data_IF_203589610465
#
_entry.id   IF_203589610465
#
_cell.length_a   1.000
_cell.length_b   1.000
_cell.length_c   1.000
_cell.angle_alpha   90.00
_cell.angle_beta   90.00
_cell.angle_gamma   90.00
#
_symmetry.space_group_name_H-M   'P 1'
#
loop_
_entity.id
_entity.type
_entity.pdbx_description
1 polymer ?
#
# COMPACT_ATOMS: atom_id res chain seq x y z
N UNK A 1 -6.04 -13.95 51.39
CA UNK A 1 -6.24 -15.49 51.18
C UNK A 1 -6.21 -15.58 50.22
N UNK A 2 -5.63 -17.06 49.80
CA UNK A 2 -5.25 -17.75 49.22
C UNK A 2 -4.50 -18.04 47.90
N UNK A 3 -3.20 -18.31 47.99
CA UNK A 3 -2.31 -19.20 47.27
C UNK A 3 -3.06 -19.93 46.38
N UNK A 4 -2.97 -20.71 45.52
CA UNK A 4 -2.15 -22.13 44.81
C UNK A 4 -1.42 -22.19 43.42
N UNK A 5 -0.27 -22.67 43.45
CA UNK A 5 0.44 -23.89 43.63
C UNK A 5 0.02 -24.37 42.10
N UNK A 6 1.05 -24.50 40.94
CA UNK A 6 2.25 -25.73 41.34
C UNK A 6 1.59 -26.73 40.67
N UNK A 7 2.24 -27.09 39.44
CA UNK A 7 2.48 -28.75 38.89
C UNK A 7 3.55 -28.38 37.27
N UNK A 8 4.58 -28.35 36.87
CA UNK A 8 5.41 -29.72 36.51
C UNK A 8 4.99 -30.36 35.03
N UNK A 9 6.40 -29.83 34.19
CA UNK A 9 7.27 -30.57 33.90
C UNK A 9 7.25 -31.06 32.81
N UNK A 10 8.65 -31.58 32.18
CA UNK A 10 9.00 -32.53 31.33
C UNK A 10 8.18 -32.69 30.08
N UNK A 11 9.10 -32.70 28.73
CA UNK A 11 10.06 -33.56 28.44
C UNK A 11 11.16 -32.33 27.21
N UNK A 12 12.13 -32.86 26.77
CA UNK A 12 12.84 -32.17 25.79
C UNK A 12 13.08 -33.35 25.59
N UNK A 13 12.97 -33.80 23.81
CA UNK A 13 14.44 -34.41 22.88
C UNK A 13 15.19 -33.45 22.30
N UNK A 14 16.42 -33.46 22.37
CA UNK A 14 17.56 -33.53 21.93
C UNK A 14 17.67 -33.71 20.50
N UNK A 15 17.33 -33.02 19.24
CA UNK A 15 17.94 -33.77 17.58
C UNK A 15 19.16 -33.07 17.70
N UNK A 16 20.30 -33.70 17.97
CA UNK A 16 21.85 -33.16 17.11
C UNK A 16 21.25 -33.91 16.15
N UNK A 17 21.98 -33.20 14.83
CA UNK A 17 21.99 -33.82 13.50
C UNK A 17 23.53 -32.91 12.94
N UNK A 18 24.08 -33.63 13.04
CA UNK A 18 25.57 -32.94 12.44
C UNK A 18 25.58 -33.56 10.98
N UNK A 19 25.74 -32.38 9.93
CA UNK A 19 25.91 -33.08 8.55
C UNK A 19 26.99 -31.59 7.88
N UNK A 20 27.50 -31.78 7.98
CA UNK A 20 28.91 -30.92 6.99
C UNK A 20 29.02 -32.00 5.85
N UNK A 21 28.79 -31.35 4.80
CA UNK A 21 29.52 -32.16 3.63
C UNK A 21 29.48 -31.21 2.66
N UNK A 22 30.52 -31.24 2.32
CA UNK A 22 31.52 -30.00 1.21
C UNK A 22 30.78 -30.40 -0.49
N UNK A 23 30.45 -29.58 -1.66
CA UNK A 23 30.83 -29.65 -2.70
C UNK A 23 30.96 -30.22 -3.75
N UNK A 24 29.98 -30.53 -4.41
CA UNK A 24 30.52 -31.02 -5.93
C UNK A 24 29.53 -30.19 -7.24
N UNK A 25 30.54 -30.04 -7.91
CA UNK A 25 30.06 -29.07 -9.27
C UNK A 25 29.34 -30.32 -10.52
N UNK A 26 28.95 -29.92 -11.07
CA UNK A 26 28.64 -29.77 -12.67
C UNK A 26 27.27 -30.80 -12.88
N UNK A 27 26.81 -30.13 -13.65
CA UNK A 27 25.70 -31.13 -14.24
C UNK A 27 24.20 -30.58 -14.46
N UNK A 28 23.92 -30.03 -16.28
CA UNK A 28 23.10 -29.67 -16.81
C UNK A 28 21.53 -30.71 -16.36
N UNK A 29 20.54 -30.50 -16.30
CA UNK A 29 18.85 -30.60 -16.92
C UNK A 29 17.97 -30.46 -16.18
N UNK A 30 17.07 -29.58 -16.87
CA UNK A 30 15.65 -29.43 -16.36
C UNK A 30 14.69 -30.82 -16.08
N UNK A 31 13.83 -30.60 -14.57
CA UNK A 31 12.70 -31.06 -14.59
C UNK A 31 12.04 -30.02 -13.83
N UNK A 32 10.81 -29.98 -13.52
CA UNK A 32 9.81 -29.82 -13.06
C UNK A 32 8.85 -31.25 -11.85
N UNK A 33 8.95 -30.52 -10.71
CA UNK A 33 7.63 -31.21 -9.82
C UNK A 33 7.96 -30.71 -8.21
N UNK A 34 6.64 -30.60 -7.85
CA UNK A 34 6.39 -29.98 -6.66
C UNK A 34 6.17 -29.88 -5.41
N UNK A 35 6.37 -29.63 -4.44
CA UNK A 35 5.93 -29.57 -2.94
C UNK A 35 7.21 -29.03 -1.83
N UNK A 36 7.10 -28.41 -1.16
CA UNK A 36 6.03 -28.31 0.65
C UNK A 36 5.27 -27.28 0.37
N UNK A 37 4.19 -27.08 0.87
CA UNK A 37 3.42 -27.83 1.70
C UNK A 37 3.85 -27.03 2.96
N UNK A 38 2.81 -26.39 4.33
CA UNK A 38 1.57 -26.05 4.29
C UNK A 38 1.48 -24.48 4.58
N UNK A 39 -0.22 -24.16 4.01
CA UNK A 39 -0.45 -22.58 4.51
C UNK A 39 -0.38 -22.61 6.13
N UNK A 40 0.52 -21.04 5.90
CA UNK A 40 0.66 -20.11 7.23
C UNK A 40 -0.65 -19.24 6.68
N UNK A 41 -1.71 -19.69 7.50
CA UNK A 41 -2.37 -18.29 7.85
C UNK A 41 -2.81 -17.28 6.76
N UNK A 42 -3.45 -17.07 6.12
CA UNK A 42 -4.10 -15.81 5.40
C UNK A 42 -3.92 -14.48 6.98
N UNK A 43 -2.50 -13.91 7.08
CA UNK A 43 -3.23 -12.23 7.38
C UNK A 43 -3.53 -11.60 6.03
N UNK A 44 -5.17 -11.47 6.27
CA UNK A 44 -5.45 -10.29 5.14
C UNK A 44 -4.67 -9.34 4.96
N UNK A 45 -3.60 -9.29 3.60
CA UNK A 45 -2.51 -8.41 2.86
C UNK A 45 -4.25 -7.60 2.27
N UNK A 46 -4.13 -6.23 2.81
CA UNK A 46 -4.88 -5.16 2.94
C UNK A 46 -3.34 -5.08 1.62
N UNK A 47 -3.41 -5.38 0.48
CA UNK A 47 -2.05 -4.88 -0.54
C UNK A 47 -2.42 -3.58 -0.81
N UNK A 48 -1.43 -2.35 -0.81
CA UNK A 48 -1.14 -1.43 -1.45
C UNK A 48 -1.25 -1.72 -2.91
N UNK A 49 -2.81 -1.02 -4.17
CA UNK A 49 -3.09 -1.53 -4.96
C UNK A 49 -2.83 0.13 -5.86
N UNK A 50 -2.73 0.16 -6.53
CA UNK A 50 -2.51 1.09 -7.87
C UNK A 50 -4.07 1.10 -8.77
N UNK A 51 -4.88 1.98 -8.57
CA UNK A 51 -6.25 1.47 -8.97
C UNK A 51 -6.27 2.55 -10.65
N UNK A 52 -5.68 3.51 -10.73
CA UNK A 52 -5.18 4.43 -12.04
C UNK A 52 -4.74 5.00 -11.97
N UNK A 53 -4.01 5.44 -13.61
CA UNK A 53 -3.50 6.65 -13.76
C UNK A 53 -3.86 7.11 -14.88
N UNK A 54 -3.57 8.60 -14.85
CA UNK A 54 -3.69 9.37 -16.28
C UNK A 54 -2.39 11.06 -16.04
N UNK A 55 -2.46 11.59 -17.29
CA UNK A 55 -1.89 12.67 -17.24
C UNK A 55 -2.78 13.65 -17.84
N UNK A 56 -2.77 15.21 -17.43
CA UNK A 56 -3.24 16.08 -17.60
C UNK A 56 -2.41 17.39 -17.98
N UNK A 57 -2.08 18.18 -18.77
CA UNK A 57 -1.26 19.49 -18.98
C UNK A 57 0.35 19.27 -18.50
N UNK A 58 0.40 17.92 -18.93
CA UNK A 58 2.16 17.14 -18.45
C UNK A 58 2.07 16.67 -16.85
N UNK A 59 0.67 16.78 -16.04
CA UNK A 59 1.07 15.95 -14.74
C UNK A 59 0.46 15.00 -14.77
N UNK A 60 1.25 14.16 -13.94
CA UNK A 60 0.46 12.31 -14.10
C UNK A 60 0.23 12.59 -12.64
N UNK A 61 -0.82 11.83 -12.93
CA UNK A 61 -1.79 11.41 -11.48
C UNK A 61 -1.75 9.97 -11.26
N UNK A 62 -2.05 9.23 -10.12
CA UNK A 62 -1.88 8.16 -9.66
C UNK A 62 -2.83 7.73 -8.48
N UNK A 63 -3.98 7.05 -8.58
CA UNK A 63 -4.94 6.59 -7.22
C UNK A 63 -4.44 4.97 -7.33
N UNK A 64 -3.92 5.07 -5.71
CA UNK A 64 -4.48 4.00 -4.62
C UNK A 64 -4.82 3.55 -3.33
N UNK A 65 -5.26 2.47 -3.69
CA UNK A 65 -5.65 1.88 -2.17
C UNK A 65 -5.03 1.43 -1.44
N UNK A 66 -5.09 1.89 -0.46
CA UNK A 66 -4.68 1.81 1.20
C UNK A 66 -5.39 1.68 2.29
N UNK A 67 -4.96 0.68 3.54
CA UNK A 67 -5.60 0.37 4.68
C UNK A 67 -6.45 1.30 4.74
N UNK A 68 -7.67 1.60 5.64
CA UNK A 68 -8.33 2.56 6.33
C UNK A 68 -7.59 2.85 7.64
N UNK A 69 -8.36 4.02 8.28
CA UNK A 69 -7.56 4.23 9.50
C UNK A 69 -6.29 3.79 10.07
N UNK A 70 -5.21 3.87 9.29
CA UNK A 70 -3.80 4.25 9.08
C UNK A 70 -4.05 5.25 10.05
N UNK A 71 -2.48 5.24 11.19
CA UNK A 71 -1.90 6.51 11.71
C UNK A 71 -1.43 7.14 10.75
N UNK A 72 -0.84 8.63 11.05
CA UNK A 72 0.08 9.52 10.70
C UNK A 72 1.58 9.01 10.16
N UNK A 73 2.08 8.78 11.22
CA UNK A 73 3.03 8.10 10.53
C UNK A 73 3.26 6.75 9.71
N UNK A 74 2.14 5.71 9.78
CA UNK A 74 2.07 5.13 9.00
C UNK A 74 1.75 5.44 7.60
N UNK A 75 0.72 6.30 7.17
CA UNK A 75 0.40 7.34 6.07
C UNK A 75 1.64 7.88 5.57
N UNK A 76 2.36 8.49 6.34
CA UNK A 76 3.68 9.48 6.08
C UNK A 76 4.57 7.84 4.80
N UNK A 77 4.89 6.96 5.50
CA UNK A 77 5.82 5.53 5.31
C UNK A 77 4.94 4.73 3.76
N UNK A 78 3.71 4.90 3.96
CA UNK A 78 2.76 4.73 2.37
C UNK A 78 3.59 5.48 1.70
N UNK A 79 2.96 7.21 2.04
CA UNK A 79 3.14 7.93 1.07
C UNK A 79 5.03 8.06 0.38
N UNK A 80 5.90 7.75 1.13
CA UNK A 80 7.47 8.03 0.87
C UNK A 80 7.48 6.90 -0.04
N UNK A 81 6.88 5.44 0.26
CA UNK A 81 7.06 4.34 -0.21
C UNK A 81 6.34 4.13 -1.78
N UNK A 82 5.30 4.96 -1.99
CA UNK A 82 4.85 5.48 -3.22
C UNK A 82 5.68 6.30 -4.22
N UNK A 83 5.81 7.00 -3.39
CA UNK A 83 6.06 8.69 -3.75
C UNK A 83 7.82 8.07 -4.86
N UNK A 84 8.32 6.76 -3.86
CA UNK A 84 9.64 6.38 -4.33
C UNK A 84 9.40 5.74 -5.81
N UNK A 85 8.30 5.01 -5.77
CA UNK A 85 8.01 4.56 -7.09
C UNK A 85 7.73 5.43 -8.26
N UNK A 86 6.75 6.21 -7.67
CA UNK A 86 6.46 7.05 -8.96
C UNK A 86 6.87 8.61 -8.43
N UNK A 87 7.96 8.83 -8.95
CA UNK A 87 8.78 9.99 -7.99
C UNK A 87 8.16 11.71 -8.67
N UNK A 88 7.78 11.69 -10.31
CA UNK A 88 7.19 12.39 -10.85
C UNK A 88 5.58 12.56 -10.86
N UNK A 89 4.98 11.86 -10.09
CA UNK A 89 3.28 11.49 -10.16
C UNK A 89 2.71 12.16 -9.09
N UNK A 90 1.65 12.69 -9.11
CA UNK A 90 0.64 13.31 -7.78
C UNK A 90 -0.11 12.12 -7.33
N UNK A 91 0.15 11.85 -6.14
CA UNK A 91 -0.64 10.76 -5.47
C UNK A 91 -1.72 10.54 -4.86
N UNK A 92 -2.64 10.05 -4.88
CA UNK A 92 -3.99 10.15 -4.19
C UNK A 92 -4.33 9.12 -3.85
N UNK A 93 -4.74 8.80 -2.28
CA UNK A 93 -4.49 7.53 -1.52
C UNK A 93 -6.10 7.37 -0.91
N UNK A 94 -6.93 6.79 -1.39
CA UNK A 94 -8.26 6.17 -0.97
C UNK A 94 -7.99 4.96 -0.23
N UNK A 95 -9.60 4.96 0.37
CA UNK A 95 -9.27 3.22 1.57
C UNK A 95 -10.91 3.02 1.19
N UNK A 96 -11.65 3.47 0.03
CA UNK A 96 -12.70 3.03 -0.72
C UNK A 96 -12.63 3.54 -2.50
N UNK A 97 -13.03 2.59 -3.17
CA UNK A 97 -12.70 2.57 -4.37
C UNK A 97 -14.25 2.71 -5.54
N UNK A 98 -15.31 2.47 -4.39
CA UNK A 98 -16.81 2.57 -5.31
C UNK A 98 -17.26 3.19 -6.01
N UNK A 99 -16.81 4.71 -5.40
CA UNK A 99 -16.99 5.69 -6.45
C UNK A 99 -16.03 6.00 -7.29
N UNK A 100 -14.85 5.70 -6.81
CA UNK A 100 -13.63 6.36 -7.52
C UNK A 100 -13.72 6.50 -8.94
N UNK A 101 -14.31 5.85 -10.32
CA UNK A 101 -14.42 5.86 -11.45
C UNK A 101 -15.37 7.22 -11.64
N UNK A 102 -16.39 7.40 -10.62
CA UNK A 102 -16.92 8.65 -11.33
C UNK A 102 -16.45 9.46 -10.81
N UNK A 103 -15.20 9.89 -9.50
CA UNK A 103 -14.83 10.97 -9.31
C UNK A 103 -13.78 11.26 -10.00
N UNK A 104 -12.74 9.70 -10.56
CA UNK A 104 -11.80 10.65 -11.46
C UNK A 104 -12.74 10.88 -13.16
N UNK A 105 -13.88 10.32 -13.68
CA UNK A 105 -14.39 10.93 -14.95
C UNK A 105 -14.77 12.56 -14.42
N UNK A 106 -15.56 12.81 -13.16
CA UNK A 106 -15.53 14.42 -12.84
C UNK A 106 -13.83 15.23 -12.90
N UNK A 107 -13.11 14.60 -12.28
CA UNK A 107 -11.64 15.42 -12.22
C UNK A 107 -11.33 15.35 -13.60
N UNK A 108 -11.19 15.00 -14.50
CA UNK A 108 -10.84 14.83 -15.83
C UNK A 108 -11.42 15.83 -16.54
N UNK A 109 -12.79 15.84 -16.32
CA UNK A 109 -14.08 16.66 -16.70
C UNK A 109 -13.98 18.17 -16.99
N UNK A 110 -14.10 18.14 -15.60
CA UNK A 110 -13.11 19.75 -15.28
C UNK A 110 -12.01 20.07 -15.41
N UNK A 111 -10.85 19.67 -15.91
CA UNK A 111 -9.65 19.91 -16.67
C UNK A 111 -9.67 20.00 -17.86
N UNK A 112 -10.89 20.11 -18.13
CA UNK A 112 -11.18 19.83 -20.00
C UNK A 112 -10.54 18.89 -20.77
N UNK A 113 -10.35 17.71 -19.83
CA UNK A 113 -10.45 16.33 -20.75
C UNK A 113 -11.60 14.99 -20.54
N UNK A 114 -12.68 16.10 -20.95
CA UNK A 114 -14.61 15.35 -20.78
C UNK A 114 -15.56 15.87 -20.67
N UNK A 115 -16.49 15.79 -20.85
CA UNK A 115 -17.52 16.14 -20.18
C UNK A 115 -18.14 15.89 -18.61
N UNK A 116 -18.54 16.91 -18.01
CA UNK A 116 -19.47 16.75 -16.87
C UNK A 116 -21.25 15.93 -17.09
N UNK A 117 -20.53 14.80 -17.04
CA UNK A 117 -22.13 14.15 -16.96
C UNK A 117 -22.86 13.85 -15.93
N UNK A 118 -21.72 13.57 -14.53
CA UNK A 118 -22.49 13.59 -13.32
C UNK A 118 -21.43 14.55 -12.25
N UNK A 119 -22.44 15.15 -11.31
CA UNK A 119 -21.70 15.47 -10.12
C UNK A 119 -20.42 15.42 -9.56
N UNK A 120 -19.77 16.05 -8.91
CA UNK A 120 -18.49 15.70 -8.00
C UNK A 120 -19.42 14.28 -7.23
N UNK A 121 -18.70 13.32 -6.75
CA UNK A 121 -19.20 12.55 -5.83
C UNK A 121 -18.79 12.66 -3.93
N UNK A 122 -19.04 14.16 -3.83
CA UNK A 122 -18.44 15.14 -2.90
C UNK A 122 -18.60 13.93 -1.22
N UNK A 123 -19.63 13.51 -1.13
CA UNK A 123 -19.70 12.55 0.47
C UNK A 123 -18.58 11.31 0.67
N UNK A 124 -18.58 10.75 -0.88
CA UNK A 124 -17.33 9.92 -1.27
C UNK A 124 -15.86 10.03 -0.73
N UNK A 125 -15.87 11.60 -1.82
CA UNK A 125 -14.48 11.84 -2.04
C UNK A 125 -13.78 12.20 -0.58
N UNK A 126 -14.55 13.30 0.13
CA UNK A 126 -14.19 13.68 1.44
C UNK A 126 -14.25 12.51 2.87
N UNK A 127 -15.11 11.63 2.22
CA UNK A 127 -14.73 10.29 2.81
C UNK A 127 -13.41 9.28 2.94
N UNK A 128 -13.57 9.21 1.57
CA UNK A 128 -12.51 8.02 1.28
C UNK A 128 -11.30 8.50 0.97
N UNK A 129 -11.19 9.80 0.40
CA UNK A 129 -10.14 10.62 -0.16
C UNK A 129 -8.69 10.48 1.35
N UNK A 130 -8.16 9.67 1.60
CA UNK A 130 -7.23 10.09 3.18
C UNK A 130 -6.30 10.84 2.90
N UNK A 131 -5.61 10.80 1.77
CA UNK A 131 -4.32 11.79 1.70
C UNK A 131 -4.43 11.97 0.02
N UNK A 132 -3.50 12.99 -0.43
CA UNK A 132 -2.11 13.29 -1.46
C UNK A 132 -1.13 13.46 -1.16
N UNK A 133 -0.59 12.97 -2.43
CA UNK A 133 0.68 13.95 -2.29
C UNK A 133 0.77 14.59 -3.59
N UNK A 134 0.96 15.98 -4.01
CA UNK A 134 0.65 17.20 -4.15
C UNK A 134 2.49 18.12 -4.72
N UNK A 135 2.79 18.11 -5.64
CA UNK A 135 4.26 18.85 -5.68
C UNK A 135 3.59 20.10 -5.82
N UNK A 136 3.98 21.05 -4.99
CA UNK A 136 4.29 22.63 -4.54
C UNK A 136 4.96 23.04 -6.14
N UNK A 137 4.89 24.75 -6.05
CA UNK A 137 5.67 25.44 -6.85
C UNK A 137 6.84 25.13 -6.62
N UNK A 138 7.66 24.99 -5.34
CA UNK A 138 8.89 25.04 -4.64
C UNK A 138 9.62 24.05 -5.26
N UNK A 139 9.07 22.54 -6.00
CA UNK A 139 9.44 21.55 -6.34
C UNK A 139 9.52 20.37 -5.90
N UNK A 140 8.94 21.06 -4.14
CA UNK A 140 8.70 19.79 -3.07
C UNK A 140 7.67 18.96 -3.38
N UNK A 141 7.50 17.71 -3.15
CA UNK A 141 6.32 17.04 -2.92
C UNK A 141 6.04 16.97 -1.31
N UNK A 142 4.70 17.32 -1.61
CA UNK A 142 3.96 17.26 0.14
C UNK A 142 3.38 16.36 0.63
N UNK A 143 2.93 15.34 1.00
CA UNK A 143 1.77 14.47 1.77
C UNK A 143 0.76 15.61 2.37
N UNK A 144 -0.48 15.56 1.93
CA UNK A 144 -1.52 16.68 2.77
C UNK A 144 -2.78 15.61 2.76
N UNK A 145 -3.17 16.00 4.13
CA UNK A 145 -4.86 15.38 4.21
C UNK A 145 -5.86 15.33 3.42
N UNK A 146 -6.88 14.15 3.30
CA UNK A 146 -8.24 14.34 2.59
C UNK A 146 -7.32 15.00 0.53
N UNK A 147 -8.55 15.94 0.34
CA UNK A 147 -8.03 16.14 -0.82
C UNK A 147 -7.14 17.67 -0.68
N UNK A 148 -6.20 17.46 0.16
CA UNK A 148 -5.30 18.76 0.35
C UNK A 148 -6.03 19.41 1.15
N UNK A 149 -6.33 19.44 2.32
CA UNK A 149 -7.19 20.37 3.10
C UNK A 149 -6.37 21.02 3.99
N UNK A 150 -5.19 19.89 4.53
CA UNK A 150 -3.76 20.14 5.90
C UNK A 150 -2.89 20.05 5.02
N UNK A 151 -1.76 20.07 5.20
CA UNK A 151 -0.39 19.40 5.02
C UNK A 151 0.62 18.57 6.24
N UNK A 152 0.31 17.32 6.25
CA UNK A 152 1.19 16.99 7.03
C UNK A 152 2.56 16.22 6.81
N UNK A 153 3.19 16.17 5.93
CA UNK A 153 4.54 16.29 5.74
C UNK A 153 5.12 16.40 4.51
N UNK A 154 6.23 17.11 4.49
CA UNK A 154 7.52 17.13 2.98
C UNK A 154 7.54 15.33 2.81
N UNK A 155 7.72 15.34 1.97
CA UNK A 155 8.67 13.75 1.37
C UNK A 155 9.47 14.24 0.78
N UNK A 156 10.35 12.69 0.54
CA UNK A 156 12.11 13.07 0.22
C UNK A 156 11.97 12.36 -1.04
#
# INVERSE_FOLDING_TARGET
MNKNLFSAAIVLPLVLGFGLACSNIGGNSTSNTSKPSPESTKQSDSKLAKLDSYTIKGIKFAYFKIPAGLKENELIDVAQKLHEQEPDTQLVLVDDDSELKDYISYVKAISGQGEIDKPMPAAWADKHIVANVQKYMSGKFVLCKGNGSSEIADLK
#
